data_IF_553544719394
#
_entry.id   IF_553544719394
#
_cell.length_a   1.000
_cell.length_b   1.000
_cell.length_c   1.000
_cell.angle_alpha   90.00
_cell.angle_beta   90.00
_cell.angle_gamma   90.00
#
_symmetry.space_group_name_H-M   'P 1'
#
loop_
_entity.id
_entity.type
_entity.pdbx_description
1 polymer ?
#
# COMPACT_ATOMS: atom_id res chain seq x y z
N UNK A 1 5.64 -19.87 4.16
CA UNK A 1 5.11 -20.81 3.09
C UNK A 1 3.56 -20.28 3.39
N UNK A 2 2.43 -19.77 3.10
CA UNK A 2 1.30 -19.02 3.43
C UNK A 2 0.23 -19.49 2.99
N UNK A 3 -0.22 -20.57 3.49
CA UNK A 3 -1.58 -21.36 3.06
C UNK A 3 -2.62 -20.67 2.15
N UNK A 4 -3.02 -20.78 0.92
CA UNK A 4 -3.80 -20.39 0.17
C UNK A 4 -5.34 -20.60 1.14
N UNK A 5 -5.51 -21.21 1.79
CA UNK A 5 -6.92 -21.25 2.39
C UNK A 5 -7.53 -20.75 3.41
N UNK A 6 -6.17 -19.28 3.65
CA UNK A 6 -6.86 -18.30 4.88
C UNK A 6 -7.76 -17.26 4.26
N UNK A 7 -8.13 -17.47 3.31
CA UNK A 7 -9.04 -16.22 2.58
C UNK A 7 -8.15 -14.70 2.74
N UNK A 8 -7.51 -14.90 2.43
CA UNK A 8 -6.89 -13.65 2.46
C UNK A 8 -7.12 -12.70 1.91
N UNK A 9 -7.05 -11.42 1.64
CA UNK A 9 -7.32 -10.43 0.57
C UNK A 9 -6.40 -10.22 -0.50
N UNK A 10 -6.85 -11.08 -1.84
CA UNK A 10 -6.15 -10.93 -2.92
C UNK A 10 -6.62 -9.26 -3.46
N UNK A 11 -5.34 -8.69 -3.97
CA UNK A 11 -5.32 -7.44 -4.84
C UNK A 11 -4.76 -7.17 -6.11
N UNK A 12 -5.64 -6.63 -6.78
CA UNK A 12 -5.25 -6.97 -8.21
C UNK A 12 -3.81 -5.43 -8.67
N UNK A 13 -3.53 -5.12 -9.40
CA UNK A 13 -2.68 -3.87 -9.93
C UNK A 13 -3.22 -3.33 -10.95
N UNK A 14 -3.98 -2.42 -11.16
CA UNK A 14 -5.08 -1.53 -12.06
C UNK A 14 -4.13 -1.39 -13.63
N UNK A 15 -2.61 -0.61 -12.69
CA UNK A 15 -1.76 -0.45 -13.80
C UNK A 15 -0.19 -1.39 -13.20
N UNK A 16 0.55 -1.29 -14.21
CA UNK A 16 2.13 -1.95 -12.96
C UNK A 16 2.47 -1.07 -12.59
N UNK A 17 2.86 -1.81 -11.22
CA UNK A 17 3.98 -1.32 -10.02
C UNK A 17 4.95 -0.79 -10.43
N UNK A 18 5.34 0.81 -10.11
CA UNK A 18 7.27 1.20 -10.38
C UNK A 18 7.77 0.09 -10.41
N UNK A 19 8.69 -0.50 -11.30
CA UNK A 19 9.94 -1.23 -11.09
C UNK A 19 9.28 -2.73 -11.07
N UNK A 20 8.15 -2.94 -10.77
CA UNK A 20 7.83 -4.52 -11.16
C UNK A 20 6.88 -4.65 -11.94
N UNK A 21 6.94 -4.10 -13.56
CA UNK A 21 5.70 -4.26 -14.13
C UNK A 21 4.92 -5.51 -14.37
N UNK A 22 5.70 -7.01 -14.05
CA UNK A 22 5.46 -8.27 -14.64
C UNK A 22 3.91 -8.91 -13.19
N UNK A 23 4.46 -8.19 -12.33
CA UNK A 23 4.14 -8.99 -10.93
C UNK A 23 2.16 -7.81 -10.80
N UNK A 24 1.22 -8.63 -10.96
CA UNK A 24 0.18 -7.61 -10.73
C UNK A 24 -0.59 -8.31 -9.61
N UNK A 25 -0.53 -9.69 -9.60
CA UNK A 25 -1.35 -10.05 -8.27
C UNK A 25 -0.78 -10.14 -6.99
N UNK A 26 -1.30 -9.87 -5.68
CA UNK A 26 -0.80 -9.46 -4.49
C UNK A 26 -1.62 -10.19 -3.62
N UNK A 27 -1.23 -11.10 -2.70
CA UNK A 27 -2.00 -10.93 -1.17
C UNK A 27 -1.79 -10.26 -0.37
N UNK A 28 -2.69 -9.54 0.93
CA UNK A 28 -2.47 -8.42 1.67
C UNK A 28 -2.21 -9.55 2.96
N UNK A 29 -1.28 -9.92 3.82
CA UNK A 29 -1.08 -10.40 5.15
C UNK A 29 -0.67 -9.70 5.96
N UNK A 30 -1.65 -9.90 7.01
CA UNK A 30 -1.42 -9.37 8.51
C UNK A 30 -0.17 -9.77 8.99
N UNK A 31 1.05 -9.21 9.43
CA UNK A 31 1.74 -9.60 10.37
C UNK A 31 2.03 -9.14 11.49
N UNK A 32 0.93 -8.22 12.49
CA UNK A 32 0.99 -8.21 13.61
C UNK A 32 -0.36 -8.31 14.33
N UNK A 33 -0.94 -8.60 15.37
CA UNK A 33 -2.24 -8.66 16.14
C UNK A 33 -2.65 -7.17 16.16
N UNK A 34 -1.43 -5.86 16.50
CA UNK A 34 -2.27 -4.76 17.03
C UNK A 34 -3.26 -4.32 15.23
N UNK A 35 -2.18 -5.20 13.98
CA UNK A 35 -3.48 -4.97 13.06
C UNK A 35 -3.18 -3.69 11.98
N UNK A 36 -1.71 -3.32 12.47
CA UNK A 36 -1.74 -2.07 11.46
C UNK A 36 -0.33 -2.21 10.43
N UNK A 37 0.42 -3.78 10.67
CA UNK A 37 1.39 -3.89 9.84
C UNK A 37 1.18 -5.17 8.95
N UNK A 38 1.36 -5.33 7.60
CA UNK A 38 0.97 -6.19 6.53
C UNK A 38 2.57 -6.46 5.54
N UNK A 39 2.23 -7.34 5.06
CA UNK A 39 3.26 -7.84 3.78
C UNK A 39 2.39 -7.68 2.41
N UNK A 40 2.25 -6.98 1.46
CA UNK A 40 2.01 -7.05 0.21
C UNK A 40 2.86 -8.36 -0.50
N UNK A 41 2.47 -9.56 -0.19
CA UNK A 41 3.15 -10.43 -1.29
C UNK A 41 2.45 -10.91 -2.96
N UNK A 42 3.75 -10.54 -3.52
CA UNK A 42 3.22 -10.90 -4.97
C UNK A 42 2.92 -12.63 -5.02
N UNK A 43 1.75 -12.81 -5.80
CA UNK A 43 1.38 -13.95 -6.10
C UNK A 43 2.59 -14.80 -7.12
N UNK A 44 2.77 -14.14 -7.59
CA UNK A 44 3.85 -14.80 -8.70
C UNK A 44 5.33 -15.39 -8.72
N UNK A 45 5.79 -14.06 -7.44
CA UNK A 45 7.43 -14.41 -6.77
C UNK A 45 7.19 -13.82 -4.93
N UNK A 46 7.04 -14.85 -4.32
CA UNK A 46 6.69 -14.49 -3.01
C UNK A 46 7.93 -13.89 -2.22
N UNK A 47 8.61 -14.20 -3.03
CA UNK A 47 10.27 -13.48 -2.31
C UNK A 47 9.83 -11.85 -2.73
N UNK A 48 9.22 -11.75 -3.22
CA UNK A 48 8.56 -9.99 -3.29
C UNK A 48 7.78 -9.55 -2.69
N UNK A 49 8.24 -8.82 -1.79
CA UNK A 49 7.10 -8.46 -1.06
C UNK A 49 7.26 -7.75 -0.35
N UNK A 50 5.94 -6.40 -0.20
CA UNK A 50 6.55 -5.07 0.26
C UNK A 50 6.10 -5.14 2.09
N UNK A 51 6.81 -4.84 2.88
CA UNK A 51 6.04 -4.59 4.08
C UNK A 51 4.72 -2.83 3.86
N UNK A 52 4.03 -2.93 4.35
CA UNK A 52 2.84 -1.58 3.85
C UNK A 52 2.18 -1.50 5.25
N UNK A 53 1.39 -0.43 5.39
CA UNK A 53 0.77 0.41 6.40
C UNK A 53 -0.34 1.31 6.34
N UNK A 54 -1.37 1.12 6.65
CA UNK A 54 -2.34 2.53 6.59
C UNK A 54 -1.08 3.92 7.08
N UNK A 55 -1.04 5.04 6.41
CA UNK A 55 -0.56 5.88 7.07
C UNK A 55 -1.04 6.60 8.09
N UNK A 56 -2.25 6.73 8.62
CA UNK A 56 -3.13 7.82 9.80
C UNK A 56 -2.58 7.58 11.06
N UNK A 57 -2.33 6.32 11.32
CA UNK A 57 -2.02 5.76 13.04
C UNK A 57 -0.53 6.39 12.80
N UNK A 58 0.48 6.86 12.37
CA UNK A 58 1.55 7.44 11.92
C UNK A 58 1.88 8.55 11.87
N UNK A 59 1.13 9.18 10.70
CA UNK A 59 0.75 10.24 9.95
C UNK A 59 -0.75 10.74 9.67
N UNK A 60 -1.40 11.54 10.90
CA UNK A 60 -2.67 11.83 11.57
C UNK A 60 -3.01 12.87 10.62
N UNK A 61 -1.90 13.41 10.07
CA UNK A 61 -2.30 14.80 8.95
C UNK A 61 -2.34 14.47 7.52
N UNK A 62 -1.56 13.56 7.73
CA UNK A 62 -1.32 12.77 6.12
C UNK A 62 -2.71 12.88 5.11
N UNK A 63 -2.83 13.81 4.58
CA UNK A 63 -4.34 14.01 3.66
C UNK A 63 -3.95 14.20 2.57
N UNK A 64 -3.95 13.33 1.53
CA UNK A 64 -3.30 13.50 -0.33
C UNK A 64 -4.62 13.84 -0.80
N UNK A 65 -4.42 14.54 -1.66
CA UNK A 65 -5.64 14.59 -2.75
C UNK A 65 -5.48 13.55 -3.70
N UNK A 66 -6.28 13.03 -3.94
CA UNK A 66 -6.15 11.73 -4.99
C UNK A 66 -6.62 12.46 -6.14
N UNK A 67 -6.03 12.14 -7.76
CA UNK A 67 -6.81 12.42 -8.41
C UNK A 67 -7.31 11.56 -9.14
N UNK A 68 -8.49 11.88 -10.25
CA UNK A 68 -9.21 11.38 -11.17
C UNK A 68 -9.08 10.20 -12.06
N UNK A 69 -7.47 10.14 -12.35
CA UNK A 69 -7.00 8.96 -12.68
C UNK A 69 -6.56 8.17 -12.52
N UNK A 70 -6.82 8.05 -10.95
CA UNK A 70 -6.79 7.36 -10.01
C UNK A 70 -8.04 6.52 -9.81
N UNK A 71 -9.22 7.02 -9.92
CA UNK A 71 -10.61 6.78 -9.91
C UNK A 71 -10.87 6.03 -10.94
N UNK A 72 -10.27 6.51 -12.04
CA UNK A 72 -10.41 5.87 -13.27
C UNK A 72 -10.05 4.21 -13.55
N UNK A 73 -8.31 4.29 -12.94
CA UNK A 73 -7.83 3.25 -12.97
C UNK A 73 -8.08 2.29 -12.53
N UNK A 74 -8.91 2.26 -11.06
CA UNK A 74 -9.63 1.50 -9.84
C UNK A 74 -10.77 1.27 -10.54
N UNK A 75 -11.50 2.02 -11.85
CA UNK A 75 -12.75 2.09 -11.89
C UNK A 75 -13.81 2.02 -10.47
N UNK A 76 -13.49 3.09 -10.14
CA UNK A 76 -14.43 3.45 -8.34
C UNK A 76 -15.05 4.99 -8.58
N UNK A 77 -15.51 5.70 -8.12
CA UNK A 77 -16.06 6.95 -7.96
C UNK A 77 -16.30 7.49 -6.19
N UNK A 78 -16.12 6.44 -5.64
CA UNK A 78 -16.33 6.63 -4.16
C UNK A 78 -14.74 6.81 -3.50
N UNK A 79 -14.90 8.24 -2.99
CA UNK A 79 -13.45 8.29 -2.42
C UNK A 79 -13.80 7.13 -0.72
N UNK A 80 -14.33 7.23 -0.75
CA UNK A 80 -14.62 7.09 0.80
C UNK A 80 -14.20 5.33 0.94
N UNK A 81 -14.45 4.49 -0.10
CA UNK A 81 -13.82 3.19 -0.21
C UNK A 81 -12.47 3.16 -0.97
N UNK A 82 -11.39 4.25 -0.86
CA UNK A 82 -10.03 4.29 -0.98
C UNK A 82 -9.39 3.80 0.32
N UNK A 83 -8.92 3.04 0.75
CA UNK A 83 -7.38 2.65 1.73
C UNK A 83 -6.68 2.90 0.73
N UNK A 84 -5.71 3.90 1.69
CA UNK A 84 -4.25 3.97 1.58
C UNK A 84 -3.61 3.21 2.34
N UNK A 85 -2.12 3.00 1.21
CA UNK A 85 -1.35 2.13 2.11
C UNK A 85 0.46 2.79 1.74
N UNK A 86 1.16 2.67 2.76
CA UNK A 86 2.52 3.50 2.54
C UNK A 86 3.14 2.19 2.70
N UNK A 87 4.33 2.27 2.02
CA UNK A 87 5.38 1.32 1.72
C UNK A 87 6.52 1.59 2.94
N UNK A 88 6.52 0.47 3.39
CA UNK A 88 7.83 1.14 5.19
C UNK A 88 8.87 0.54 4.31
N UNK A 89 9.90 0.89 4.80
CA UNK A 89 11.28 0.75 4.83
C UNK A 89 11.83 0.39 6.64
N UNK A 90 12.08 -0.59 7.22
CA UNK A 90 12.68 -1.49 8.18
C UNK A 90 13.92 -0.97 8.02
N UNK A 91 14.68 -0.12 9.14
CA UNK A 91 15.94 -0.08 9.22
C UNK A 91 16.29 -0.10 10.20
N UNK A 92 17.53 -0.28 10.64
CA UNK A 92 18.23 -0.79 12.00
C UNK A 92 17.75 0.35 13.06
N UNK A 93 18.18 1.63 12.69
CA UNK A 93 17.63 2.33 13.74
C UNK A 93 16.59 3.70 13.46
N UNK A 94 16.28 3.14 12.48
CA UNK A 94 14.98 3.97 11.97
C UNK A 94 13.52 3.15 11.21
N UNK A 95 12.72 3.27 11.48
CA UNK A 95 11.64 2.88 10.50
C UNK A 95 10.83 3.84 9.52
N UNK A 96 10.63 3.65 7.94
CA UNK A 96 10.36 5.09 7.30
C UNK A 96 9.02 4.81 6.70
N UNK A 97 8.52 5.41 6.31
CA UNK A 97 7.51 5.38 5.48
C UNK A 97 7.37 6.14 4.34
N UNK A 98 6.92 5.66 2.95
CA UNK A 98 7.10 6.58 1.60
C UNK A 98 5.56 7.12 1.91
N UNK A 99 5.73 8.43 1.84
CA UNK A 99 4.16 9.14 2.06
C UNK A 99 3.86 9.61 0.40
N UNK A 100 4.88 9.69 -0.44
CA UNK A 100 4.96 10.33 -2.17
C UNK A 100 4.65 9.17 -2.70
N UNK A 101 4.82 8.05 -2.44
CA UNK A 101 3.89 6.76 -3.68
C UNK A 101 3.29 5.84 -2.58
N UNK A 102 1.96 6.27 -2.20
CA UNK A 102 1.14 5.30 -1.66
C UNK A 102 0.74 4.51 -2.52
N UNK A 103 0.26 3.34 -2.38
CA UNK A 103 -0.60 2.17 -3.24
C UNK A 103 -2.08 2.26 -2.30
N UNK A 104 -2.77 2.74 -3.36
CA UNK A 104 -4.20 3.19 -2.98
C UNK A 104 -4.90 1.87 -3.98
N UNK A 105 -5.98 1.80 -2.84
CA UNK A 105 -6.71 0.62 -3.17
C UNK A 105 -8.41 0.59 -2.70
N UNK A 106 -9.29 -0.36 -3.94
CA UNK A 106 -10.63 0.24 -3.87
C UNK A 106 -10.84 -1.08 -2.66
N UNK A 107 -11.64 -0.73 -1.44
CA UNK A 107 -11.74 -1.76 -0.93
C UNK A 107 -12.78 -2.87 -1.38
N UNK A 108 -13.11 -2.68 -2.60
CA UNK A 108 -14.71 -3.19 -3.25
C UNK A 108 -14.01 -4.02 -4.04
N UNK A 109 -13.47 -3.80 -4.93
CA UNK A 109 -12.91 -4.36 -6.18
C UNK A 109 -11.59 -5.38 -6.04
N UNK A 110 -10.73 -4.60 -5.32
CA UNK A 110 -9.42 -4.44 -4.26
C UNK A 110 -8.28 -4.86 -5.56
N UNK A 111 -8.75 -3.70 -6.56
CA UNK A 111 -7.85 -2.73 -7.43
C UNK A 111 -6.72 -1.98 -6.67
N UNK A 112 -5.83 -1.82 -7.25
CA UNK A 112 -5.10 -1.00 -6.45
C UNK A 112 -3.86 -0.44 -7.51
N UNK A 113 -3.64 0.85 -7.08
CA UNK A 113 -2.88 1.45 -8.09
C UNK A 113 -1.39 2.40 -7.12
N UNK A 114 -0.02 2.22 -7.22
CA UNK A 114 0.80 2.63 -6.69
C UNK A 114 0.67 4.57 -7.57
N UNK A 115 0.54 5.81 -6.63
CA UNK A 115 0.00 6.39 -7.23
C UNK A 115 1.23 7.16 -6.84
N UNK A 116 2.65 8.45 -7.69
CA UNK A 116 3.09 9.30 -7.45
C UNK A 116 2.57 10.87 -7.06
N UNK A 117 2.38 11.47 -5.78
CA UNK A 117 1.84 12.43 -5.64
C UNK A 117 2.95 13.75 -5.82
N UNK A 118 2.65 13.91 -7.34
CA UNK A 118 3.63 14.82 -8.09
C UNK A 118 3.22 16.23 -7.25
N UNK A 119 4.39 17.08 -7.32
CA UNK A 119 4.21 18.15 -6.29
C UNK A 119 3.32 18.69 -5.14
N UNK A 120 3.04 17.47 -4.50
CA UNK A 120 2.49 17.60 -3.07
C UNK A 120 3.90 18.01 -2.25
N UNK A 121 4.57 18.24 -2.32
CA UNK A 121 5.44 17.84 -0.86
C UNK A 121 6.12 17.09 -0.10
N UNK A 122 5.07 15.61 -0.35
CA UNK A 122 5.53 14.62 0.54
C UNK A 122 6.38 14.21 0.33
N UNK A 123 7.18 13.04 1.37
CA UNK A 123 8.67 12.84 1.51
C UNK A 123 8.76 11.52 1.08
N UNK A 124 9.67 10.98 0.45
CA UNK A 124 9.56 9.20 0.27
C UNK A 124 10.25 8.90 1.09
N UNK A 125 10.78 9.42 2.29
CA UNK A 125 11.02 8.92 3.66
C UNK A 125 10.56 9.83 4.58
N UNK A 126 9.43 9.58 5.33
CA UNK A 126 9.18 9.93 6.48
C UNK A 126 9.30 9.06 7.27
N UNK A 127 9.98 9.28 8.82
CA UNK A 127 10.00 8.85 9.71
C UNK A 127 9.00 8.64 10.88
N UNK A 128 8.42 7.46 10.90
CA UNK A 128 7.31 6.37 11.52
C UNK A 128 7.90 6.39 13.22
N UNK A 129 7.04 7.62 14.26
CA UNK A 129 7.03 7.76 15.50
C UNK A 129 6.27 7.43 15.90
N UNK A 130 6.34 5.72 15.78
CA UNK A 130 6.15 4.78 17.12
C UNK A 130 6.89 3.51 16.71
N UNK A 131 7.12 2.91 17.68
CA UNK A 131 8.20 1.00 17.90
C UNK A 131 6.82 0.48 17.54
N UNK A 132 6.95 -0.60 16.40
CA UNK A 132 6.47 -1.55 16.41
C UNK A 132 6.81 -2.94 17.14
#
# INVERSE_FOLDING_TARGET
MTDPSLGLPSITMAVPMPGFPSHREFVLVRLNDDGLLFALTSIDNPELRFLVAPPEPFFPDYAPEIENQVFAALNTKDPDRLLLLSVITAGQDETTANLLAPIVVDRDSMRAMQVVLSGSGYPVRAIMNRNF
#
